data_IF_519993555240
#
_entry.id   IF_519993555240
#
_cell.length_a   1.000
_cell.length_b   1.000
_cell.length_c   1.000
_cell.angle_alpha   90.00
_cell.angle_beta   90.00
_cell.angle_gamma   90.00
#
_symmetry.space_group_name_H-M   'P 1'
#
loop_
_entity.id
_entity.type
_entity.pdbx_description
1 polymer ?
#
# COMPACT_ATOMS: atom_id res chain seq x y z
N UNK A 1 43.20 -23.19 15.38
CA UNK A 1 42.87 -23.66 14.15
C UNK A 1 40.89 -23.90 14.13
N UNK A 2 40.73 -22.86 13.72
CA UNK A 2 39.16 -22.69 13.32
C UNK A 2 38.84 -24.22 12.79
N UNK A 3 38.22 -24.75 13.08
CA UNK A 3 37.47 -25.90 13.00
C UNK A 3 36.28 -25.62 12.08
N UNK A 4 36.56 -25.57 10.89
CA UNK A 4 35.32 -25.10 10.20
C UNK A 4 34.33 -26.46 10.10
N UNK A 5 32.95 -26.22 10.49
CA UNK A 5 32.14 -27.18 10.72
C UNK A 5 31.64 -27.73 9.76
N UNK A 6 31.87 -29.03 8.83
CA UNK A 6 31.41 -29.19 7.20
C UNK A 6 29.90 -29.59 7.51
N UNK A 7 28.74 -28.69 7.44
CA UNK A 7 27.28 -28.88 7.36
C UNK A 7 27.19 -29.99 6.43
N UNK A 8 26.41 -30.81 6.43
CA UNK A 8 25.87 -31.91 5.87
C UNK A 8 25.00 -31.22 4.71
N UNK A 9 25.48 -31.17 3.43
CA UNK A 9 24.49 -30.88 2.09
C UNK A 9 23.15 -30.62 2.53
N UNK A 10 22.55 -32.09 2.46
CA UNK A 10 21.08 -32.64 2.39
C UNK A 10 20.38 -32.02 3.61
N UNK A 11 21.23 -31.09 5.00
CA UNK A 11 20.52 -30.25 5.99
C UNK A 11 20.35 -28.92 5.73
N UNK A 12 20.73 -28.32 4.32
CA UNK A 12 20.38 -26.99 4.00
C UNK A 12 19.55 -27.29 2.87
N UNK A 13 18.69 -26.01 3.16
CA UNK A 13 17.30 -25.71 2.07
C UNK A 13 17.91 -25.28 0.85
N UNK A 14 17.41 -25.89 -0.68
CA UNK A 14 17.70 -25.51 -1.39
C UNK A 14 17.43 -23.72 -1.71
N UNK A 15 16.28 -23.54 -1.39
CA UNK A 15 15.92 -22.32 -1.72
C UNK A 15 16.49 -20.96 -0.58
N UNK A 16 16.86 -21.20 0.95
CA UNK A 16 17.42 -20.28 1.83
C UNK A 16 18.31 -20.38 1.94
N UNK A 17 19.35 -21.37 1.40
CA UNK A 17 20.81 -21.93 1.90
C UNK A 17 21.43 -21.86 3.23
N UNK A 18 20.03 -22.44 4.19
CA UNK A 18 20.46 -22.15 5.19
C UNK A 18 19.83 -23.77 5.48
N UNK A 19 20.06 -24.27 7.20
CA UNK A 19 19.88 -25.22 7.44
C UNK A 19 18.46 -25.66 8.01
N UNK A 20 17.82 -26.15 7.56
CA UNK A 20 16.22 -26.37 7.58
C UNK A 20 15.83 -26.62 9.32
N UNK A 21 15.12 -25.73 9.57
CA UNK A 21 14.50 -25.72 11.02
C UNK A 21 13.04 -26.80 10.68
N UNK A 22 12.36 -26.58 9.89
CA UNK A 22 11.25 -27.51 9.80
C UNK A 22 11.15 -27.98 7.99
N UNK A 23 11.96 -29.50 8.14
CA UNK A 23 11.91 -30.09 6.35
C UNK A 23 10.58 -30.73 6.31
N UNK A 24 10.08 -30.25 4.88
CA UNK A 24 9.12 -30.86 4.29
C UNK A 24 9.80 -30.93 3.48
N UNK A 25 9.12 -32.47 2.43
CA UNK A 25 8.62 -32.81 1.01
C UNK A 25 7.95 -32.60 0.03
N UNK A 26 7.98 -32.24 -0.92
CA UNK A 26 7.13 -31.77 -2.29
C UNK A 26 6.74 -32.73 -2.44
N UNK A 27 5.87 -33.15 -3.47
CA UNK A 27 5.39 -34.43 -4.31
C UNK A 27 6.74 -34.81 -5.49
N UNK A 28 7.51 -33.67 -5.52
CA UNK A 28 8.32 -34.19 -6.62
C UNK A 28 9.95 -34.74 -5.73
N UNK A 29 9.28 -35.11 -4.64
CA UNK A 29 10.59 -35.38 -3.63
C UNK A 29 11.60 -35.12 -2.77
N UNK A 30 11.47 -33.63 -3.32
CA UNK A 30 12.74 -32.48 -2.72
C UNK A 30 12.46 -32.30 -1.41
N UNK A 31 12.79 -32.24 -0.70
CA UNK A 31 13.00 -31.34 0.47
C UNK A 31 13.42 -30.22 0.65
N UNK A 32 12.45 -29.12 1.35
CA UNK A 32 12.78 -27.71 1.53
C UNK A 32 12.74 -27.74 3.11
N UNK A 33 12.65 -26.32 3.67
CA UNK A 33 12.65 -25.63 4.49
C UNK A 33 11.20 -25.43 4.49
N UNK A 34 9.99 -25.73 5.30
CA UNK A 34 8.58 -25.56 5.59
C UNK A 34 8.47 -24.17 5.35
N UNK A 35 8.84 -22.99 5.71
CA UNK A 35 8.79 -21.34 5.42
C UNK A 35 9.27 -20.64 4.33
N UNK A 36 10.19 -21.38 3.77
CA UNK A 36 10.98 -20.89 2.52
C UNK A 36 10.51 -21.59 1.17
N UNK A 37 9.69 -22.83 1.22
CA UNK A 37 8.97 -23.75 0.41
C UNK A 37 7.33 -22.78 0.24
N UNK A 38 6.97 -22.34 1.70
CA UNK A 38 5.92 -21.47 1.61
C UNK A 38 5.89 -20.31 0.96
N UNK A 39 6.80 -19.72 1.50
CA UNK A 39 6.97 -18.00 0.83
C UNK A 39 7.24 -18.20 -1.11
N UNK A 40 7.78 -19.43 -1.78
CA UNK A 40 7.72 -19.59 -2.87
C UNK A 40 6.49 -19.95 -3.32
N UNK A 41 5.83 -20.44 -2.86
CA UNK A 41 4.42 -21.42 -3.45
C UNK A 41 3.27 -19.85 -2.96
N UNK A 42 3.39 -19.23 -2.18
CA UNK A 42 2.85 -18.22 -2.16
C UNK A 42 2.42 -17.02 -2.32
N UNK A 43 4.18 -16.23 -2.03
CA UNK A 43 4.56 -14.98 -2.91
C UNK A 43 4.63 -15.20 -4.02
N UNK A 44 4.79 -15.98 -5.17
CA UNK A 44 5.26 -16.14 -6.45
C UNK A 44 3.99 -16.74 -6.65
N UNK A 45 3.74 -16.20 -8.38
CA UNK A 45 2.62 -16.83 -9.09
C UNK A 45 3.25 -18.43 -9.51
N UNK A 46 3.98 -18.90 -8.90
CA UNK A 46 4.57 -20.23 -9.84
C UNK A 46 4.56 -20.97 -8.69
N UNK A 47 3.17 -22.16 -9.16
CA UNK A 47 3.13 -23.58 -8.68
C UNK A 47 4.37 -24.46 -9.26
N UNK A 48 5.13 -24.17 -9.13
CA UNK A 48 6.21 -25.39 -9.43
C UNK A 48 7.29 -25.54 -8.32
N UNK A 49 8.12 -26.43 -8.57
CA UNK A 49 8.86 -27.08 -7.49
C UNK A 49 10.27 -26.16 -7.76
N UNK A 50 10.98 -25.13 -6.63
CA UNK A 50 12.48 -24.24 -7.10
C UNK A 50 13.70 -25.22 -7.67
N UNK A 51 13.47 -26.37 -7.56
CA UNK A 51 14.90 -26.97 -7.82
C UNK A 51 14.26 -27.85 -9.22
N UNK A 52 13.31 -28.24 -9.37
CA UNK A 52 13.13 -29.44 -11.01
C UNK A 52 12.15 -29.01 -11.44
N UNK A 53 11.84 -27.42 -11.45
CA UNK A 53 10.50 -26.98 -12.27
C UNK A 53 9.55 -27.64 -12.66
N UNK A 54 9.40 -28.90 -12.05
CA UNK A 54 7.93 -29.10 -12.19
C UNK A 54 7.02 -28.50 -11.64
N UNK A 55 5.46 -29.01 -12.37
CA UNK A 55 4.13 -28.26 -11.52
C UNK A 55 4.01 -28.80 -10.29
N UNK A 56 3.72 -28.48 -9.49
CA UNK A 56 2.89 -28.70 -7.87
C UNK A 56 1.57 -28.71 -7.75
N UNK A 57 0.55 -29.29 -7.23
CA UNK A 57 -0.65 -29.64 -7.25
C UNK A 57 -0.75 -28.29 -6.49
N UNK A 58 -2.72 -27.83 -6.52
CA UNK A 58 -3.32 -26.40 -5.74
C UNK A 58 -3.18 -27.30 -4.12
N UNK A 59 -3.29 -28.72 -3.97
CA UNK A 59 -3.30 -29.71 -2.78
C UNK A 59 -2.18 -30.24 -2.33
N UNK A 60 -1.10 -29.16 -2.56
CA UNK A 60 0.61 -29.62 -1.82
C UNK A 60 0.72 -29.43 -0.62
N UNK A 61 0.28 -30.93 -0.44
CA UNK A 61 0.33 -31.18 1.21
C UNK A 61 2.36 -31.55 1.37
N UNK A 62 2.53 -30.54 1.91
CA UNK A 62 3.79 -30.16 2.26
C UNK A 62 3.91 -31.65 3.52
N UNK A 63 4.30 -32.68 3.35
CA UNK A 63 4.59 -33.59 3.87
C UNK A 63 5.88 -33.67 5.09
N UNK A 64 5.64 -33.73 6.53
CA UNK A 64 7.20 -33.49 7.49
C UNK A 64 7.63 -34.47 7.84
N UNK A 65 9.17 -33.76 6.89
CA UNK A 65 10.03 -34.98 7.19
C UNK A 65 10.50 -35.26 8.24
N UNK A 66 9.95 -35.71 9.34
CA UNK A 66 10.44 -36.12 10.71
C UNK A 66 11.86 -37.00 10.66
N UNK A 67 12.14 -37.75 10.09
CA UNK A 67 13.64 -38.34 10.37
C UNK A 67 14.45 -37.45 10.13
N UNK A 68 14.63 -36.09 8.63
CA UNK A 68 15.77 -35.55 8.67
C UNK A 68 15.85 -34.68 9.93
N UNK A 69 14.72 -33.97 9.99
CA UNK A 69 14.42 -33.13 11.38
C UNK A 69 15.23 -33.72 12.31
N UNK A 70 14.80 -35.09 12.90
CA UNK A 70 15.65 -35.90 13.98
C UNK A 70 16.96 -35.59 13.81
N UNK A 71 17.17 -35.77 12.21
CA UNK A 71 18.84 -35.62 12.21
C UNK A 71 19.49 -34.69 12.15
N UNK A 72 18.78 -33.57 11.74
CA UNK A 72 19.32 -32.49 11.93
C UNK A 72 19.52 -31.81 13.45
N UNK A 73 18.42 -31.75 14.14
CA UNK A 73 18.57 -31.80 15.65
C UNK A 73 19.58 -32.78 16.48
N UNK A 74 19.95 -33.27 16.13
CA UNK A 74 21.13 -34.24 17.12
C UNK A 74 21.94 -33.65 16.56
N UNK A 75 22.32 -33.36 15.16
CA UNK A 75 23.66 -32.62 14.83
C UNK A 75 23.68 -31.40 15.22
N UNK A 76 22.92 -30.52 15.66
CA UNK A 76 22.51 -29.45 15.83
C UNK A 76 23.14 -29.31 17.60
N UNK A 77 22.81 -30.44 18.40
CA UNK A 77 22.87 -30.35 19.77
C UNK A 77 24.27 -31.06 20.19
N UNK A 78 24.72 -31.57 18.91
CA UNK A 78 26.57 -32.51 19.08
C UNK A 78 27.37 -30.88 18.45
N UNK A 79 26.91 -29.87 17.82
CA UNK A 79 28.10 -29.16 17.64
C UNK A 79 27.63 -27.85 18.16
N UNK A 80 26.70 -27.75 19.12
CA UNK A 80 26.04 -26.64 19.94
C UNK A 80 27.22 -25.77 20.90
N UNK A 81 28.67 -26.33 21.06
CA UNK A 81 29.79 -26.17 21.77
C UNK A 81 30.12 -25.05 20.60
N UNK A 82 30.40 -25.77 19.36
CA UNK A 82 30.92 -24.60 18.15
C UNK A 82 29.53 -23.73 17.89
N UNK A 83 29.40 -22.80 18.61
CA UNK A 83 28.17 -21.85 17.98
C UNK A 83 26.82 -22.22 17.40
N UNK A 84 26.52 -23.12 16.93
CA UNK A 84 25.65 -23.64 16.38
C UNK A 84 23.94 -23.69 17.52
N UNK A 85 23.21 -22.89 16.96
CA UNK A 85 22.24 -23.07 17.94
C UNK A 85 21.33 -24.23 17.49
N UNK A 86 20.64 -24.46 18.78
CA UNK A 86 19.75 -25.32 18.78
C UNK A 86 18.17 -25.31 17.79
N UNK A 87 17.80 -26.30 17.13
CA UNK A 87 16.54 -26.07 16.63
C UNK A 87 15.39 -26.19 17.31
N UNK A 88 14.02 -25.61 17.85
CA UNK A 88 13.21 -26.10 18.45
C UNK A 88 12.08 -26.87 17.67
N UNK A 89 11.40 -27.98 18.13
CA UNK A 89 10.74 -28.87 17.65
C UNK A 89 9.44 -27.84 17.24
N UNK A 90 9.11 -27.34 15.92
CA UNK A 90 8.00 -26.84 15.04
C UNK A 90 6.90 -27.54 16.12
N UNK A 91 6.17 -26.43 15.98
CA UNK A 91 4.46 -26.80 16.25
C UNK A 91 3.54 -26.88 15.29
N UNK A 92 2.74 -28.14 15.32
CA UNK A 92 2.19 -28.76 14.17
C UNK A 92 0.93 -27.65 13.79
N UNK A 93 0.88 -27.50 12.34
CA UNK A 93 -0.20 -26.98 11.84
C UNK A 93 -1.64 -26.97 12.60
N UNK A 94 -2.16 -25.60 13.12
CA UNK A 94 -3.32 -25.39 13.43
C UNK A 94 -4.67 -26.41 12.31
N UNK A 95 -5.64 -27.09 12.54
CA UNK A 95 -6.46 -27.79 11.94
C UNK A 95 -8.13 -26.71 12.01
N UNK A 96 -8.85 -27.05 10.99
CA UNK A 96 -9.66 -25.98 10.71
C UNK A 96 -10.89 -26.18 12.00
N UNK A 97 -10.91 -27.41 12.48
CA UNK A 97 -11.67 -27.73 13.81
C UNK A 97 -11.06 -26.70 15.11
N UNK A 98 -9.91 -26.81 15.39
CA UNK A 98 -9.57 -25.57 16.14
C UNK A 98 -9.69 -24.34 16.06
N UNK A 99 -9.62 -23.90 14.87
CA UNK A 99 -10.01 -22.17 15.19
C UNK A 99 -11.25 -22.63 15.23
N UNK A 100 -12.27 -22.96 14.54
CA UNK A 100 -13.72 -23.01 14.69
C UNK A 100 -14.44 -23.27 15.79
N UNK A 101 -13.30 -23.87 16.74
CA UNK A 101 -13.55 -23.98 18.21
C UNK A 101 -13.72 -22.67 19.02
N UNK A 102 -12.25 -22.34 18.83
CA UNK A 102 -11.47 -21.01 19.04
C UNK A 102 -12.82 -20.04 19.11
N UNK A 103 -13.51 -19.77 17.64
CA UNK A 103 -14.01 -18.79 17.25
C UNK A 103 -15.56 -19.14 18.37
N UNK A 104 -15.90 -20.06 18.35
CA UNK A 104 -17.10 -20.60 19.09
C UNK A 104 -16.91 -20.31 20.27
N UNK A 105 -15.91 -20.51 21.06
CA UNK A 105 -15.60 -20.33 22.59
C UNK A 105 -15.44 -18.58 22.73
N UNK A 106 -14.95 -17.95 21.68
CA UNK A 106 -15.01 -16.25 21.90
C UNK A 106 -16.35 -15.88 22.22
N UNK A 107 -17.58 -16.31 21.89
CA UNK A 107 -19.10 -16.11 21.67
C UNK A 107 -19.43 -15.74 23.33
N UNK A 108 -18.69 -16.44 23.82
CA UNK A 108 -19.40 -16.98 25.56
C UNK A 108 -19.64 -16.11 26.24
N UNK A 109 -18.18 -15.18 26.75
CA UNK A 109 -17.96 -14.04 27.31
C UNK A 109 -16.66 -12.88 26.64
N UNK A 110 -16.73 -11.89 27.21
CA UNK A 110 -15.72 -10.91 26.83
C UNK A 110 -14.44 -11.43 27.61
N UNK A 111 -14.12 -12.46 28.28
CA UNK A 111 -12.92 -12.12 28.70
C UNK A 111 -12.44 -14.21 27.63
N UNK A 112 -12.99 -14.10 27.18
CA UNK A 112 -12.72 -15.65 26.12
C UNK A 112 -12.51 -14.55 25.38
N UNK A 113 -13.08 -13.85 24.67
CA UNK A 113 -12.87 -12.99 23.45
C UNK A 113 -11.31 -12.42 23.08
N UNK A 114 -11.05 -12.35 24.19
CA UNK A 114 -9.79 -11.27 24.55
C UNK A 114 -8.64 -13.05 24.29
N UNK A 115 -9.23 -13.66 25.05
CA UNK A 115 -8.27 -14.86 25.11
C UNK A 115 -7.96 -15.14 23.60
N UNK A 116 -9.11 -15.23 22.91
CA UNK A 116 -9.11 -15.95 21.92
C UNK A 116 -8.46 -15.01 20.45
N UNK A 117 -8.70 -13.84 20.63
CA UNK A 117 -7.82 -12.73 19.53
C UNK A 117 -6.22 -13.18 20.22
N UNK A 118 -5.50 -13.27 21.22
CA UNK A 118 -4.23 -13.89 21.60
C UNK A 118 -3.90 -15.00 21.15
N UNK A 119 -4.70 -15.60 20.94
CA UNK A 119 -4.55 -17.40 20.31
C UNK A 119 -4.51 -16.56 18.88
N UNK A 120 -5.56 -16.28 18.02
CA UNK A 120 -5.46 -15.93 16.66
C UNK A 120 -3.86 -15.15 16.62
N UNK A 121 -4.07 -14.04 16.90
CA UNK A 121 -2.93 -13.83 16.77
C UNK A 121 -1.23 -14.49 16.84
N UNK A 122 -1.02 -15.62 17.80
CA UNK A 122 0.16 -16.02 17.45
C UNK A 122 -0.32 -17.26 16.67
N UNK A 123 -1.46 -18.04 16.52
CA UNK A 123 -1.56 -18.74 15.26
C UNK A 123 -1.25 -17.91 13.94
N UNK A 124 -1.55 -16.50 13.51
CA UNK A 124 -1.50 -16.44 12.67
C UNK A 124 0.21 -15.95 12.72
N UNK A 125 0.81 -15.81 13.42
CA UNK A 125 2.64 -15.16 13.21
C UNK A 125 3.43 -16.47 13.22
N UNK A 126 2.32 -17.57 13.43
CA UNK A 126 3.61 -19.10 12.89
C UNK A 126 4.10 -19.71 12.18
N UNK A 127 2.86 -18.90 10.82
CA UNK A 127 3.35 -19.84 9.05
C UNK A 127 2.09 -19.35 9.02
N UNK A 128 2.05 -19.10 7.03
CA UNK A 128 1.20 -18.78 6.31
C UNK A 128 0.01 -19.80 6.03
N UNK A 129 0.48 -21.52 6.48
CA UNK A 129 -0.48 -21.80 6.39
C UNK A 129 -1.16 -21.96 7.62
N UNK A 130 -1.33 -21.78 8.90
CA UNK A 130 -2.42 -21.51 9.75
C UNK A 130 -2.65 -19.98 9.47
N UNK A 131 -2.19 -19.10 8.68
CA UNK A 131 -2.85 -18.00 7.96
C UNK A 131 -4.21 -18.33 6.82
N UNK A 132 -4.21 -19.21 6.37
CA UNK A 132 -4.81 -19.67 4.68
C UNK A 132 -5.61 -20.65 5.84
N UNK A 133 -5.52 -21.49 6.44
CA UNK A 133 -6.18 -22.21 7.55
C UNK A 133 -7.46 -21.57 8.09
N UNK A 134 -6.93 -20.39 9.23
CA UNK A 134 -7.92 -19.30 9.75
C UNK A 134 -8.93 -18.90 8.71
N UNK A 135 -8.19 -18.12 7.31
CA UNK A 135 -9.38 -17.38 6.50
C UNK A 135 -9.87 -18.52 6.15
N UNK A 136 -9.85 -19.68 5.56
CA UNK A 136 -10.45 -20.56 5.10
C UNK A 136 -11.75 -21.27 6.40
N UNK A 137 -11.33 -21.04 7.67
CA UNK A 137 -11.92 -21.35 8.75
C UNK A 137 -12.93 -20.23 9.72
N UNK A 138 -13.15 -19.15 8.61
CA UNK A 138 -14.06 -18.40 8.79
C UNK A 138 -13.85 -16.99 9.95
N UNK A 139 -12.17 -16.93 10.05
CA UNK A 139 -11.83 -15.95 10.82
C UNK A 139 -11.48 -14.28 10.53
N UNK A 140 -11.62 -14.37 9.06
CA UNK A 140 -11.82 -12.92 8.69
C UNK A 140 -13.43 -11.90 8.68
N UNK A 141 -14.27 -12.61 8.96
CA UNK A 141 -15.86 -12.68 8.91
C UNK A 141 -15.99 -12.24 10.28
N UNK A 142 -15.20 -13.60 11.30
CA UNK A 142 -15.59 -13.14 12.74
C UNK A 142 -14.88 -11.97 13.08
N UNK A 143 -13.20 -11.58 12.96
CA UNK A 143 -12.87 -10.49 13.01
C UNK A 143 -13.23 -9.09 12.36
N UNK A 144 -14.28 -8.90 11.22
CA UNK A 144 -14.97 -8.08 10.61
C UNK A 144 -15.94 -7.66 11.22
N UNK A 145 -16.70 -9.01 12.49
CA UNK A 145 -17.93 -8.65 12.81
C UNK A 145 -17.46 -8.17 14.43
N UNK A 146 -16.26 -8.30 14.98
CA UNK A 146 -15.78 -7.57 15.93
C UNK A 146 -15.61 -5.86 15.75
N UNK A 147 -14.71 -5.67 14.89
CA UNK A 147 -14.06 -4.44 14.06
C UNK A 147 -15.43 -3.84 13.86
N UNK A 148 -16.96 -3.99 13.50
CA UNK A 148 -18.06 -3.21 13.65
C UNK A 148 -19.00 -3.49 14.37
N UNK A 149 -18.52 -3.92 15.50
CA UNK A 149 -19.49 -3.40 16.80
C UNK A 149 -19.68 -2.20 16.83
N UNK A 150 -20.39 -1.88 17.00
CA UNK A 150 -21.43 -0.29 17.24
C UNK A 150 -20.73 0.23 18.85
N UNK A 151 -19.30 0.69 19.08
CA UNK A 151 -19.29 1.20 20.57
C UNK A 151 -18.83 2.45 20.09
N UNK A 152 -19.30 3.21 20.67
CA UNK A 152 -18.90 4.92 20.85
C UNK A 152 -17.29 4.79 21.16
N UNK A 153 -16.67 4.60 21.96
CA UNK A 153 -14.74 4.35 21.54
C UNK A 153 -14.90 3.39 21.08
N UNK A 154 -13.70 3.22 20.54
CA UNK A 154 -12.38 1.58 19.92
C UNK A 154 -12.09 0.88 21.17
N UNK A 155 -12.86 0.23 20.91
CA UNK A 155 -12.26 -1.13 22.37
C UNK A 155 -10.98 -1.47 21.88
N UNK A 156 -9.88 -2.10 23.00
CA UNK A 156 -9.05 -2.96 22.56
C UNK A 156 -9.16 -3.98 21.98
N UNK A 157 -10.28 -4.70 22.42
CA UNK A 157 -10.05 -5.31 21.40
C UNK A 157 -10.54 -5.82 19.57
N UNK A 158 -11.72 -4.49 19.32
CA UNK A 158 -11.15 -4.06 18.01
C UNK A 158 -9.80 -4.03 17.53
N UNK A 159 -8.86 -2.82 18.26
CA UNK A 159 -7.43 -2.88 17.74
C UNK A 159 -7.24 -4.09 17.29
N UNK A 160 -7.05 -5.30 18.22
CA UNK A 160 -6.21 -6.38 18.63
C UNK A 160 -6.63 -7.49 17.14
N UNK A 161 -8.22 -7.02 16.67
CA UNK A 161 -9.38 -7.83 15.95
C UNK A 161 -8.53 -7.42 14.38
N UNK A 162 -8.48 -5.96 14.53
CA UNK A 162 -8.20 -5.30 13.05
C UNK A 162 -6.24 -5.50 12.80
N UNK A 163 -5.39 -5.65 13.82
CA UNK A 163 -3.89 -6.07 13.95
C UNK A 163 -4.06 -7.74 13.55
N UNK A 164 -4.74 -8.72 13.77
CA UNK A 164 -4.71 -9.92 13.01
C UNK A 164 -5.46 -10.07 12.30
N UNK A 165 -6.49 -9.25 11.11
CA UNK A 165 -6.47 -9.34 10.21
C UNK A 165 -5.96 -8.55 9.24
N UNK A 166 -5.55 -7.94 9.73
CA UNK A 166 -4.03 -6.71 8.56
C UNK A 166 -2.88 -8.42 8.74
N UNK A 167 -2.57 -8.90 9.66
CA UNK A 167 -1.24 -9.98 9.60
C UNK A 167 -1.79 -11.32 8.60
N UNK A 168 -2.94 -11.37 8.58
CA UNK A 168 -3.56 -12.54 7.64
C UNK A 168 -3.24 -12.68 6.19
N UNK A 169 -2.75 -11.01 5.67
CA UNK A 169 -2.73 -11.05 4.20
C UNK A 169 -4.30 -11.63 3.41
N UNK A 170 -5.54 -11.03 3.68
CA UNK A 170 -6.55 -11.72 3.27
C UNK A 170 -6.47 -11.53 2.08
N UNK A 171 -6.94 -13.03 1.01
CA UNK A 171 -7.25 -13.03 -0.12
C UNK A 171 -7.99 -11.89 -0.94
N UNK A 172 -8.09 -12.15 -2.35
CA UNK A 172 -9.12 -11.55 -3.02
C UNK A 172 -10.85 -11.63 -2.98
N UNK A 173 -10.63 -12.97 -2.45
CA UNK A 173 -12.26 -13.54 -2.39
C UNK A 173 -12.80 -12.81 -1.55
N UNK A 174 -11.96 -13.16 0.09
CA UNK A 174 -12.44 -12.70 1.33
C UNK A 174 -12.26 -11.34 1.27
N UNK A 175 -11.52 -10.42 0.65
CA UNK A 175 -11.80 -9.24 0.48
C UNK A 175 -12.82 -8.54 0.53
N UNK A 176 -13.32 -8.78 -1.19
CA UNK A 176 -14.58 -8.95 -1.59
C UNK A 176 -15.81 -9.04 -1.42
N UNK A 177 -15.57 -10.46 -0.14
CA UNK A 177 -16.59 -10.83 0.72
C UNK A 177 -16.83 -8.98 2.11
N UNK A 178 -15.58 -8.80 2.51
CA UNK A 178 -15.76 -7.41 3.50
C UNK A 178 -16.16 -6.37 2.49
N UNK A 179 -15.90 -6.12 1.38
CA UNK A 179 -16.89 -4.79 1.05
C UNK A 179 -18.15 -5.45 1.03
N UNK A 180 -18.93 -6.18 0.96
CA UNK A 180 -20.03 -6.22 1.12
C UNK A 180 -20.87 -6.91 2.43
N UNK A 181 -19.91 -6.58 3.32
CA UNK A 181 -19.92 -7.21 4.86
C UNK A 181 -20.97 -6.38 5.52
N UNK A 182 -22.20 -6.87 6.08
CA UNK A 182 -23.34 -6.02 6.60
C UNK A 182 -23.41 -4.57 5.51
N UNK A 183 -23.92 -4.56 4.54
CA UNK A 183 -24.24 -3.53 3.27
C UNK A 183 -23.03 -2.63 3.21
N UNK A 184 -22.03 -3.06 3.39
CA UNK A 184 -20.26 -2.03 3.19
C UNK A 184 -20.33 -1.21 4.46
N UNK A 185 -21.46 -1.63 5.86
CA UNK A 185 -20.94 -0.84 7.28
C UNK A 185 -19.41 -1.09 7.77
N UNK A 186 -19.16 -2.27 7.60
CA UNK A 186 -17.36 -2.29 8.11
C UNK A 186 -16.42 -1.32 7.18
N UNK A 187 -16.69 -0.59 6.27
CA UNK A 187 -15.79 0.76 5.87
C UNK A 187 -16.13 2.21 6.80
N UNK A 188 -18.16 2.01 7.09
CA UNK A 188 -17.82 3.22 8.58
C UNK A 188 -17.33 2.74 9.61
N UNK A 189 -16.82 1.44 9.83
CA UNK A 189 -16.10 1.31 11.08
C UNK A 189 -14.72 1.89 10.93
N UNK A 190 -14.74 1.08 10.02
CA UNK A 190 -12.85 1.41 9.76
C UNK A 190 -12.31 2.81 9.57
N UNK A 191 -13.70 3.82 9.19
CA UNK A 191 -13.79 5.15 8.93
C UNK A 191 -13.15 5.32 10.61
N UNK A 192 -14.49 4.72 11.56
CA UNK A 192 -14.57 5.16 12.70
C UNK A 192 -12.71 4.62 13.87
N UNK A 193 -12.74 4.19 13.29
CA UNK A 193 -11.23 3.20 13.69
C UNK A 193 -10.33 4.82 13.22
N UNK A 194 -10.34 5.39 12.22
CA UNK A 194 -9.30 5.95 11.86
C UNK A 194 -9.45 7.18 12.59
N UNK A 195 -10.52 7.54 12.75
CA UNK A 195 -11.56 8.87 13.83
C UNK A 195 -10.40 8.75 15.09
N UNK A 196 -11.07 7.52 15.87
CA UNK A 196 -11.06 7.59 17.45
C UNK A 196 -9.66 6.93 17.77
N UNK A 197 -9.29 5.93 17.38
CA UNK A 197 -8.36 4.59 17.23
C UNK A 197 -6.86 4.70 17.80
N UNK A 198 -6.33 4.58 18.16
CA UNK A 198 -4.62 4.72 18.28
C UNK A 198 -3.67 4.89 16.76
N UNK A 199 -2.65 5.54 16.41
CA UNK A 199 -2.15 5.41 15.30
C UNK A 199 -1.66 4.18 14.79
N UNK A 200 -1.32 2.97 15.01
CA UNK A 200 -1.10 1.95 14.96
C UNK A 200 -2.67 0.99 13.98
N UNK A 201 -3.70 1.31 14.71
CA UNK A 201 -5.08 0.85 14.39
C UNK A 201 -5.57 2.12 13.47
N UNK A 202 -5.15 3.01 13.39
CA UNK A 202 -5.65 4.00 11.83
C UNK A 202 -4.80 3.58 10.60
N UNK A 203 -3.17 3.44 11.17
CA UNK A 203 -2.81 2.56 9.70
C UNK A 203 -3.39 1.48 9.49
N UNK A 204 -3.52 0.06 10.34
CA UNK A 204 -4.24 -1.03 9.65
C UNK A 204 -4.94 -0.67 9.06
N UNK A 205 -5.90 -0.12 9.64
CA UNK A 205 -7.49 0.35 9.22
C UNK A 205 -7.24 1.04 7.62
N UNK A 206 -6.21 2.22 7.42
CA UNK A 206 -6.15 2.81 6.00
C UNK A 206 -5.43 1.68 5.10
N UNK A 207 -4.43 0.35 5.83
CA UNK A 207 -4.40 -0.38 4.48
C UNK A 207 -5.01 -1.36 4.33
N UNK A 208 -6.18 -1.68 5.41
CA UNK A 208 -7.16 -2.80 4.93
C UNK A 208 -8.45 -2.27 3.78
N UNK A 209 -8.53 -1.10 4.28
CA UNK A 209 -9.36 0.53 3.38
C UNK A 209 -8.63 -0.19 2.16
N UNK A 210 -7.72 0.13 1.55
CA UNK A 210 -6.78 0.00 0.35
C UNK A 210 -7.11 -1.02 -0.37
N UNK A 211 -6.43 -1.91 0.79
CA UNK A 211 -6.84 -3.06 -0.07
C UNK A 211 -8.10 -3.87 -0.59
N UNK A 212 -9.34 -3.59 0.02
CA UNK A 212 -10.38 -3.64 -0.08
C UNK A 212 -11.09 -2.94 -1.31
N UNK A 213 -10.65 -1.46 -1.52
CA UNK A 213 -10.63 -1.16 -2.95
C UNK A 213 -10.05 -0.98 -3.89
N UNK A 214 -8.83 -1.56 -4.27
CA UNK A 214 -8.25 -2.73 -5.27
C UNK A 214 -9.02 -3.75 -5.79
N UNK A 215 -9.77 -3.95 -4.43
CA UNK A 215 -10.25 -5.46 -5.41
C UNK A 215 -12.11 -5.43 -5.70
N UNK A 216 -12.47 -4.00 -5.36
CA UNK A 216 -13.87 -3.11 -5.18
C UNK A 216 -14.17 -3.06 -6.95
N UNK A 217 -15.57 -3.02 -7.16
CA UNK A 217 -16.36 -3.16 -8.25
C UNK A 217 -16.26 -1.75 -8.33
N UNK A 218 -16.16 -0.85 -9.53
CA UNK A 218 -16.63 0.13 -9.71
C UNK A 218 -17.80 0.93 -9.18
N UNK A 219 -18.77 -0.03 -9.01
CA UNK A 219 -20.03 0.24 -8.76
C UNK A 219 -20.26 0.68 -6.98
N UNK A 220 -19.14 0.11 -6.26
CA UNK A 220 -19.12 0.42 -5.02
C UNK A 220 -18.33 1.92 -4.64
N UNK A 221 -17.15 2.21 -5.73
CA UNK A 221 -16.50 3.06 -5.47
C UNK A 221 -17.25 4.84 -5.40
N UNK A 222 -18.02 4.78 -6.34
CA UNK A 222 -18.91 5.86 -6.78
C UNK A 222 -19.37 6.92 -5.81
N UNK A 223 -19.74 6.32 -5.04
CA UNK A 223 -20.66 7.00 -3.29
C UNK A 223 -20.08 6.69 -2.10
N UNK A 224 -18.48 6.94 -2.24
CA UNK A 224 -18.04 7.31 -0.85
C UNK A 224 -18.13 8.20 0.53
N UNK A 225 -18.63 7.93 1.55
CA UNK A 225 -18.75 8.72 2.40
C UNK A 225 -18.23 9.58 2.80
N UNK A 226 -18.53 11.59 3.02
CA UNK A 226 -17.39 12.35 3.19
C UNK A 226 -16.64 12.39 4.24
N UNK A 227 -17.10 11.68 5.31
CA UNK A 227 -16.36 11.14 6.44
C UNK A 227 -15.05 10.25 6.37
N UNK A 228 -15.21 9.56 5.32
CA UNK A 228 -13.82 9.01 5.08
C UNK A 228 -12.74 9.60 4.51
N UNK A 229 -12.97 10.68 3.62
CA UNK A 229 -12.57 11.50 3.33
C UNK A 229 -11.59 12.47 3.92
N UNK A 230 -11.69 13.08 4.55
CA UNK A 230 -11.85 13.90 6.65
C UNK A 230 -10.39 12.90 7.12
N UNK A 231 -10.66 11.77 7.17
CA UNK A 231 -10.16 10.72 7.71
C UNK A 231 -8.86 10.61 7.17
N UNK A 232 -9.15 10.45 5.51
CA UNK A 232 -7.80 9.93 4.49
C UNK A 232 -6.72 11.13 4.48
N UNK A 233 -7.73 12.59 4.81
CA UNK A 233 -6.55 14.13 4.75
C UNK A 233 -5.84 14.02 6.01
N UNK A 234 -6.76 13.40 7.52
CA UNK A 234 -6.07 13.27 8.51
C UNK A 234 -4.72 12.46 8.24
N UNK A 235 -5.22 11.40 8.05
CA UNK A 235 -3.88 10.45 8.25
C UNK A 235 -2.56 11.05 7.42
N UNK A 236 -2.65 11.50 6.41
CA UNK A 236 -1.36 12.72 5.41
C UNK A 236 -1.01 13.50 6.59
N UNK A 237 -2.06 13.92 7.09
CA UNK A 237 -1.76 15.16 7.57
C UNK A 237 -0.33 14.97 9.20
N UNK A 238 -1.05 13.84 9.82
CA UNK A 238 -0.30 13.02 10.64
C UNK A 238 0.87 12.49 10.63
N UNK A 239 0.95 12.12 9.19
CA UNK A 239 1.90 11.25 8.74
C UNK A 239 2.91 9.86 9.85
N UNK A 240 1.59 9.11 10.06
CA UNK A 240 1.65 8.00 10.92
C UNK A 240 2.34 7.09 10.31
N UNK A 241 2.48 6.67 9.65
CA UNK A 241 4.26 5.94 9.16
C UNK A 241 3.80 6.15 7.47
N UNK A 242 5.12 5.94 6.84
CA UNK A 242 5.47 5.93 5.79
C UNK A 242 4.17 4.86 4.70
N UNK A 243 3.79 3.65 5.77
CA UNK A 243 3.08 2.85 4.54
C UNK A 243 1.58 3.35 4.64
N UNK A 244 1.44 3.77 5.65
CA UNK A 244 -0.24 4.23 5.98
C UNK A 244 0.00 5.71 4.78
N UNK A 245 0.73 6.39 4.73
CA UNK A 245 0.62 7.84 4.07
C UNK A 245 0.39 7.35 2.08
N UNK A 246 1.51 6.05 2.23
CA UNK A 246 1.56 5.49 0.49
C UNK A 246 -0.26 4.76 0.40
N UNK A 247 -0.22 3.91 1.28
CA UNK A 247 -1.89 3.16 0.92
C UNK A 247 -3.02 4.25 1.23
N UNK A 248 -2.78 5.77 2.01
CA UNK A 248 -3.81 6.81 1.91
C UNK A 248 -3.94 7.60 0.14
N UNK A 249 -2.74 7.87 0.00
CA UNK A 249 -2.27 8.58 -1.54
C UNK A 249 -3.01 7.26 -2.45
N UNK A 250 -2.70 6.17 -2.16
CA UNK A 250 -3.70 4.80 -3.06
C UNK A 250 -4.82 4.87 -3.29
N UNK A 251 -5.72 5.16 -1.86
CA UNK A 251 -7.12 5.07 -1.77
C UNK A 251 -7.73 6.14 -2.63
N UNK A 252 -7.00 7.56 -2.43
CA UNK A 252 -7.74 8.37 -2.74
C UNK A 252 -7.21 8.73 -4.10
N UNK A 253 -6.54 7.99 -5.14
CA UNK A 253 -6.29 8.08 -6.33
C UNK A 253 -7.32 6.82 -6.94
N UNK A 254 -7.47 5.73 -6.38
CA UNK A 254 -8.60 4.92 -6.47
C UNK A 254 -10.17 5.61 -6.52
N UNK A 255 -10.77 6.46 -5.51
CA UNK A 255 -11.75 7.31 -5.44
C UNK A 255 -11.94 8.28 -6.02
N UNK A 256 -10.79 9.39 -6.46
CA UNK A 256 -11.03 10.67 -7.09
C UNK A 256 -11.34 10.42 -8.56
N UNK A 257 -11.27 9.22 -9.49
CA UNK A 257 -11.78 9.33 -11.23
C UNK A 257 -13.13 9.81 -10.72
N UNK A 258 -14.36 9.42 -10.10
CA UNK A 258 -15.48 9.61 -9.61
C UNK A 258 -15.77 11.08 -9.04
N UNK A 259 -16.34 11.77 -10.12
CA UNK A 259 -16.71 13.37 -9.69
C UNK A 259 -16.98 13.77 -8.76
N UNK A 260 -17.72 13.28 -8.06
CA UNK A 260 -18.49 12.92 -6.45
C UNK A 260 -17.65 13.16 -5.74
N UNK A 261 -17.18 12.00 -5.42
CA UNK A 261 -15.33 11.86 -4.65
C UNK A 261 -14.37 13.04 -4.81
N UNK A 262 -13.83 13.08 -5.67
CA UNK A 262 -13.09 14.42 -6.13
C UNK A 262 -13.45 15.53 -5.56
N UNK A 263 -14.16 15.96 -5.60
CA UNK A 263 -15.39 17.03 -5.09
C UNK A 263 -15.11 16.79 -3.43
N UNK A 264 -15.69 16.08 -2.98
CA UNK A 264 -15.27 15.75 -1.67
C UNK A 264 -14.06 16.09 -1.34
N UNK A 265 -13.13 15.21 -1.67
CA UNK A 265 -11.67 15.62 -1.55
C UNK A 265 -11.02 16.58 -1.02
N UNK A 266 -11.72 17.62 -2.53
CA UNK A 266 -10.83 18.90 -2.56
C UNK A 266 -11.96 19.76 -1.34
N UNK A 267 -13.04 19.47 -1.52
CA UNK A 267 -13.83 20.40 -0.31
C UNK A 267 -12.82 20.02 1.64
N UNK A 268 -12.55 18.80 1.75
CA UNK A 268 -11.97 18.71 3.32
C UNK A 268 -10.56 18.67 2.90
N UNK A 269 -10.69 19.13 2.12
CA UNK A 269 -8.31 20.11 2.08
C UNK A 269 -7.77 19.71 1.50
N UNK A 270 -7.80 18.14 0.55
CA UNK A 270 -6.76 17.20 -0.18
C UNK A 270 -5.93 18.21 -0.47
N UNK A 271 -5.94 19.42 -1.44
CA UNK A 271 -5.19 19.88 -2.24
C UNK A 271 -4.25 20.82 -1.51
N UNK A 272 -5.14 21.24 -0.49
CA UNK A 272 -4.08 22.12 0.80
C UNK A 272 -3.21 21.31 0.91
N UNK A 273 -2.98 20.09 1.61
CA UNK A 273 -2.29 19.22 2.62
C UNK A 273 -0.97 18.67 1.04
N UNK A 274 -2.02 18.00 -0.25
CA UNK A 274 -0.53 17.67 -1.06
C UNK A 274 0.05 18.56 -1.62
N UNK A 275 -0.29 20.03 -1.57
CA UNK A 275 1.10 20.84 -1.41
C UNK A 275 2.13 21.28 -0.40
N UNK A 276 1.41 21.62 1.06
CA UNK A 276 2.26 20.87 2.02
C UNK A 276 2.87 19.97 1.97
N UNK A 277 2.87 18.59 1.86
CA UNK A 277 3.52 17.35 1.44
C UNK A 277 4.69 17.56 0.72
N UNK A 278 4.24 17.97 -0.80
CA UNK A 278 5.09 18.15 -1.53
C UNK A 278 6.29 19.28 -1.56
N UNK A 279 6.16 20.11 -0.67
CA UNK A 279 7.17 21.23 -0.26
C UNK A 279 8.79 20.41 0.31
N UNK A 280 8.25 19.50 0.87
CA UNK A 280 9.65 18.82 1.36
C UNK A 280 9.63 17.09 1.31
N UNK A 281 8.72 16.78 0.46
CA UNK A 281 9.25 15.04 -0.25
C UNK A 281 9.70 15.19 -1.03
N UNK A 282 11.36 14.46 -0.66
CA UNK A 282 12.13 13.77 -1.62
C UNK A 282 11.68 12.15 -2.34
N UNK A 283 10.63 11.64 -1.12
CA UNK A 283 10.77 10.37 -1.92
C UNK A 283 10.34 10.53 -3.25
N UNK A 284 10.51 9.94 -4.45
CA UNK A 284 10.33 9.62 -5.95
C UNK A 284 8.98 9.03 -6.10
N UNK A 285 8.65 8.10 -5.13
CA UNK A 285 7.84 7.53 -5.80
C UNK A 285 6.21 7.97 -4.95
N UNK A 286 6.44 8.68 -3.81
CA UNK A 286 5.22 9.06 -3.22
C UNK A 286 5.13 10.71 -3.67
N UNK A 287 5.96 11.72 -4.30
CA UNK A 287 5.99 12.55 -5.18
C UNK A 287 5.21 12.36 -6.20
N UNK A 288 5.48 11.19 -7.20
CA UNK A 288 4.60 11.08 -8.41
C UNK A 288 3.82 10.57 -7.84
N UNK A 289 2.97 10.08 -7.19
CA UNK A 289 1.47 9.57 -6.31
C UNK A 289 0.59 10.47 -6.12
N UNK A 290 1.91 11.89 -5.08
CA UNK A 290 1.05 13.08 -4.88
C UNK A 290 0.58 14.01 -6.16
N UNK A 291 1.89 14.30 -7.06
CA UNK A 291 0.84 14.84 -8.28
C UNK A 291 0.35 13.89 -9.77
N UNK A 292 -0.17 13.05 -9.07
CA UNK A 292 -1.12 12.09 -9.89
C UNK A 292 -2.92 12.50 -9.10
N UNK A 293 -2.52 12.62 -7.94
CA UNK A 293 -3.77 12.59 -7.28
C UNK A 293 -4.10 14.14 -7.41
N UNK A 294 -3.16 15.44 -7.08
CA UNK A 294 -2.97 16.72 -7.49
C UNK A 294 -3.75 16.85 -8.97
N UNK A 295 -3.45 16.38 -9.89
CA UNK A 295 -3.51 16.24 -10.75
C UNK A 295 -5.18 15.84 -11.20
N UNK A 296 -5.44 14.80 -11.14
CA UNK A 296 -6.76 14.54 -10.89
C UNK A 296 -7.77 15.54 -10.39
N UNK A 297 -7.64 16.37 -8.78
CA UNK A 297 -8.11 17.47 -8.46
C UNK A 297 -8.52 18.54 -9.12
N UNK A 298 -7.32 18.94 -9.75
CA UNK A 298 -7.26 20.03 -10.34
C UNK A 298 -8.29 20.23 -12.16
N UNK A 299 -8.56 18.80 -12.16
CA UNK A 299 -9.60 18.76 -13.40
C UNK A 299 -10.73 19.30 -12.82
N UNK A 300 -11.26 19.82 -11.80
CA UNK A 300 -12.28 20.50 -11.65
C UNK A 300 -12.10 21.88 -11.32
N UNK A 301 -13.04 22.87 -11.44
CA UNK A 301 -12.96 24.03 -10.68
C UNK A 301 -12.38 24.63 -9.58
N UNK A 302 -13.32 23.53 -8.44
CA UNK A 302 -12.53 23.74 -7.53
C UNK A 302 -11.52 23.09 -6.67
N UNK A 303 -10.79 22.54 -7.21
CA UNK A 303 -9.29 21.78 -6.96
C UNK A 303 -8.67 22.92 -7.86
N UNK A 304 -8.67 23.45 -8.87
CA UNK A 304 -7.75 24.33 -9.05
C UNK A 304 -7.73 25.78 -8.17
N UNK A 305 -8.95 26.60 -7.99
CA UNK A 305 -9.08 27.64 -7.36
C UNK A 305 -8.65 27.33 -5.90
N UNK A 306 -8.36 25.72 -5.40
CA UNK A 306 -7.63 25.77 -3.80
C UNK A 306 -5.87 25.36 -4.15
N UNK A 307 -5.74 25.33 -5.26
CA UNK A 307 -4.40 25.23 -5.77
C UNK A 307 -3.92 26.71 -5.76
N UNK A 308 -4.49 27.52 -6.28
CA UNK A 308 -4.01 29.02 -6.79
C UNK A 308 -4.61 29.78 -5.61
N UNK A 309 -5.42 29.21 -4.13
CA UNK A 309 -5.54 30.22 -3.23
C UNK A 309 -4.31 29.81 -2.27
N UNK A 310 -3.57 28.69 -2.37
CA UNK A 310 -2.17 28.30 -1.84
C UNK A 310 -1.01 29.26 -2.27
N UNK A 311 -0.40 30.08 -0.97
CA UNK A 311 0.90 30.52 -1.67
C UNK A 311 1.61 29.86 -2.49
N UNK A 312 2.07 28.44 -2.14
CA UNK A 312 3.21 28.05 -2.59
C UNK A 312 2.72 26.95 -3.82
N UNK A 313 1.30 26.79 -4.02
CA UNK A 313 0.67 26.08 -5.04
C UNK A 313 1.28 25.68 -6.44
N UNK A 314 1.58 26.98 -7.30
CA UNK A 314 2.17 27.05 -9.01
C UNK A 314 3.88 26.59 -8.52
N UNK A 315 4.22 27.44 -7.37
CA UNK A 315 5.79 27.51 -7.27
C UNK A 315 6.28 25.39 -6.77
N UNK A 316 5.19 25.07 -6.31
CA UNK A 316 5.33 23.63 -6.01
C UNK A 316 5.43 22.91 -7.23
N UNK A 317 4.29 22.91 -8.02
CA UNK A 317 4.17 22.42 -9.30
C UNK A 317 5.43 22.39 -10.31
N UNK A 318 5.77 24.46 -10.31
CA UNK A 318 7.03 24.17 -11.30
C UNK A 318 8.18 23.41 -10.49
N UNK A 319 8.77 23.42 -9.18
CA UNK A 319 9.94 22.85 -8.55
C UNK A 319 9.77 22.15 -9.00
N UNK A 320 8.62 20.80 -8.85
CA UNK A 320 8.71 19.08 -9.04
C UNK A 320 9.15 18.78 -11.04
N UNK A 321 8.71 19.50 -11.63
CA UNK A 321 9.09 19.82 -13.12
C UNK A 321 10.82 19.58 -12.87
N UNK A 322 11.12 18.18 -13.63
CA UNK A 322 12.63 18.33 -14.17
C UNK A 322 13.06 17.75 -13.11
N UNK A 323 13.06 17.16 -12.03
CA UNK A 323 13.60 17.03 -10.95
C UNK A 323 13.39 15.41 -9.96
N UNK A 324 12.08 15.12 -10.50
CA UNK A 324 11.54 14.03 -10.04
C UNK A 324 11.08 13.16 -11.09
N UNK A 325 10.60 12.63 -12.21
CA UNK A 325 10.82 11.57 -12.80
C UNK A 325 9.76 11.86 -14.40
N UNK A 326 9.57 11.56 -15.22
CA UNK A 326 9.31 11.62 -16.68
C UNK A 326 7.62 11.63 -16.09
N UNK A 327 7.23 10.78 -15.63
CA UNK A 327 5.80 10.61 -14.95
C UNK A 327 5.13 12.12 -13.95
N UNK A 328 5.86 12.50 -13.63
CA UNK A 328 5.98 13.79 -12.66
C UNK A 328 5.95 14.92 -13.37
N UNK A 329 6.83 14.84 -14.18
CA UNK A 329 6.71 16.02 -16.02
C UNK A 329 5.43 16.19 -16.25
N UNK A 330 4.98 14.96 -16.89
CA UNK A 330 3.68 15.01 -17.21
C UNK A 330 2.55 15.55 -16.50
N UNK A 331 2.88 14.94 -15.50
CA UNK A 331 1.51 15.29 -14.49
C UNK A 331 1.75 17.09 -13.78
N UNK A 332 2.63 17.34 -14.05
CA UNK A 332 3.02 18.76 -13.16
C UNK A 332 2.43 19.67 -14.60
N UNK A 333 3.02 19.63 -15.69
CA UNK A 333 2.25 20.11 -17.16
C UNK A 333 0.85 20.06 -17.13
N UNK A 334 0.36 18.70 -17.01
CA UNK A 334 -1.18 18.61 -16.86
C UNK A 334 -1.43 19.91 -15.99
N UNK A 335 -1.59 19.94 -14.70
CA UNK A 335 -1.68 21.00 -13.88
C UNK A 335 -1.79 21.92 -14.23
N UNK A 336 -0.83 22.98 -14.68
CA UNK A 336 -0.63 23.94 -15.56
C UNK A 336 -1.03 24.39 -16.73
N UNK A 337 -1.60 22.99 -17.85
CA UNK A 337 -2.67 23.38 -18.76
C UNK A 337 -3.58 23.37 -17.99
N UNK A 338 -4.29 22.67 -17.20
CA UNK A 338 -5.50 22.68 -16.73
C UNK A 338 -5.68 24.58 -16.10
N UNK A 339 -4.72 24.80 -15.80
CA UNK A 339 -5.10 25.92 -15.42
C UNK A 339 -5.07 27.27 -16.14
N UNK A 340 -4.04 26.90 -16.77
CA UNK A 340 -3.94 27.94 -18.13
C UNK A 340 -4.96 28.36 -19.13
N UNK A 341 -5.83 27.17 -19.12
CA UNK A 341 -6.80 26.63 -19.83
C UNK A 341 -7.90 27.43 -19.53
N UNK A 342 -8.22 27.02 -17.77
CA UNK A 342 -9.22 27.59 -17.58
C UNK A 342 -9.82 28.33 -16.08
N UNK A 343 -8.19 28.68 -15.50
CA UNK A 343 -8.19 29.96 -14.40
C UNK A 343 -6.95 31.17 -14.71
N UNK A 344 -6.32 31.28 -15.54
CA UNK A 344 -5.22 31.93 -15.93
C UNK A 344 -5.91 33.32 -15.94
N UNK A 345 -5.88 34.19 -14.74
CA UNK A 345 -5.96 35.73 -14.99
C UNK A 345 -4.77 35.99 -15.13
N UNK A 346 -4.24 37.72 -14.95
CA UNK A 346 -3.10 38.16 -15.89
C UNK A 346 -2.02 37.89 -13.94
N UNK A 347 -2.60 38.22 -13.21
CA UNK A 347 -1.96 37.25 -11.48
C UNK A 347 -1.27 36.22 -12.11
N UNK A 348 -2.48 35.28 -12.05
CA UNK A 348 -1.75 33.76 -11.95
C UNK A 348 -0.64 33.30 -13.14
N UNK A 349 -0.67 34.14 -14.56
CA UNK A 349 0.06 33.94 -15.67
C UNK A 349 1.27 34.66 -14.76
N UNK A 350 1.21 35.64 -14.00
CA UNK A 350 2.82 36.73 -13.63
C UNK A 350 3.18 35.53 -12.67
N UNK A 351 2.21 34.84 -11.84
CA UNK A 351 3.28 33.99 -10.48
C UNK A 351 3.69 32.55 -11.57
N UNK A 352 2.98 32.26 -12.67
CA UNK A 352 3.77 31.10 -13.18
C UNK A 352 5.08 31.50 -14.04
N UNK A 353 5.15 32.66 -14.57
CA UNK A 353 6.35 33.56 -14.74
C UNK A 353 7.62 33.65 -13.82
N UNK A 354 7.29 33.91 -12.75
CA UNK A 354 7.99 34.59 -11.39
C UNK A 354 8.38 33.09 -10.83
N UNK A 355 7.52 31.71 -10.78
CA UNK A 355 7.93 30.64 -10.08
C UNK A 355 9.43 30.00 -11.32
N UNK A 356 9.46 30.56 -12.36
CA UNK A 356 10.40 30.13 -13.45
C UNK A 356 9.36 28.09 -14.28
N UNK A 357 8.21 28.69 -14.29
CA UNK A 357 7.24 27.66 -14.88
C UNK A 357 7.41 27.63 -16.11
N UNK A 358 7.18 28.80 -16.95
CA UNK A 358 7.83 29.01 -18.22
C UNK A 358 9.08 28.39 -18.88
N UNK A 359 10.46 28.59 -18.09
CA UNK A 359 11.34 28.30 -18.35
C UNK A 359 11.23 27.08 -18.39
N UNK A 360 10.63 26.48 -17.37
CA UNK A 360 11.13 24.67 -17.70
C UNK A 360 10.04 24.21 -18.34
N UNK A 361 9.51 24.96 -18.52
CA UNK A 361 7.90 24.02 -19.94
C UNK A 361 9.27 24.37 -21.28
N UNK A 362 10.15 25.26 -21.26
CA UNK A 362 10.91 25.23 -22.43
C UNK A 362 11.93 24.32 -22.77
N UNK A 363 12.38 23.63 -21.09
CA UNK A 363 13.51 22.80 -21.07
C UNK A 363 12.70 21.14 -21.79
N UNK A 364 11.47 21.14 -20.88
CA UNK A 364 10.73 20.00 -20.94
C UNK A 364 10.38 20.21 -22.87
N UNK A 365 10.27 20.83 -23.74
CA UNK A 365 10.18 20.95 -25.03
C UNK A 365 11.31 20.10 -25.82
N UNK A 366 12.85 20.25 -25.19
CA UNK A 366 14.03 20.34 -25.72
C UNK A 366 14.69 18.94 -24.96
N UNK A 367 13.83 18.12 -24.24
CA UNK A 367 14.58 17.19 -23.65
C UNK A 367 13.34 15.57 -23.88
N UNK A 368 14.01 14.41 -24.07
CA UNK A 368 13.39 13.34 -24.01
C UNK A 368 12.53 13.48 -23.46
N UNK A 369 11.50 14.10 -23.50
CA UNK A 369 9.80 13.85 -22.81
C UNK A 369 9.11 13.63 -24.17
N UNK A 370 7.71 12.29 -23.04
CA UNK A 370 6.74 11.91 -24.32
C UNK A 370 6.29 13.43 -25.26
N UNK A 371 5.66 13.04 -26.51
CA UNK A 371 5.24 13.49 -27.31
C UNK A 371 4.12 14.54 -26.76
N UNK A 372 3.10 13.62 -26.30
CA UNK A 372 2.11 14.29 -25.33
C UNK A 372 2.48 15.49 -24.60
N UNK A 373 3.17 14.96 -23.41
CA UNK A 373 4.12 16.47 -22.48
C UNK A 373 4.54 17.45 -23.44
N UNK A 374 5.21 17.50 -24.39
CA UNK A 374 5.71 18.13 -25.76
C UNK A 374 4.52 18.85 -25.84
N UNK A 375 3.44 18.27 -26.94
CA UNK A 375 2.49 18.92 -26.99
C UNK A 375 1.54 20.30 -25.77
N UNK A 376 1.43 19.74 -24.81
CA UNK A 376 0.91 20.63 -23.70
C UNK A 376 1.98 21.34 -22.95
N UNK A 377 2.98 21.09 -23.22
CA UNK A 377 3.85 22.00 -23.01
C UNK A 377 4.08 23.37 -24.04
N UNK A 378 3.76 23.19 -24.92
CA UNK A 378 3.81 23.88 -26.29
C UNK A 378 3.04 24.38 -26.12
N UNK A 379 1.50 24.01 -25.84
CA UNK A 379 0.14 24.74 -25.92
C UNK A 379 0.44 25.78 -24.67
N UNK A 380 0.44 25.60 -23.28
CA UNK A 380 0.38 26.23 -22.48
C UNK A 380 1.73 27.55 -22.95
N UNK A 381 2.76 27.91 -23.45
CA UNK A 381 3.51 28.66 -24.09
C UNK A 381 2.70 29.61 -25.21
N UNK A 382 2.41 28.98 -25.93
CA UNK A 382 1.37 29.55 -26.94
C UNK A 382 0.36 30.07 -26.39
N UNK A 383 -0.55 29.83 -25.64
CA UNK A 383 -2.08 30.50 -24.75
C UNK A 383 -0.93 32.02 -23.90
N UNK A 384 0.55 32.02 -23.42
CA UNK A 384 0.77 32.99 -22.53
C UNK A 384 1.99 33.63 -23.66
N UNK A 385 2.12 33.64 -24.95
CA UNK A 385 2.76 34.34 -25.37
C UNK A 385 3.14 35.37 -24.92
N UNK A 386 2.24 36.42 -25.19
CA UNK A 386 2.53 37.88 -25.23
C UNK A 386 3.21 37.57 -24.05
N UNK A 387 2.28 37.46 -23.10
CA UNK A 387 3.11 37.62 -21.41
C UNK A 387 4.35 37.09 -21.52
N UNK A 388 4.76 35.95 -22.10
CA UNK A 388 6.16 35.76 -22.15
C UNK A 388 6.83 36.33 -22.80
N UNK A 389 6.93 37.62 -23.91
CA UNK A 389 7.54 38.40 -24.82
C UNK A 389 7.47 39.35 -23.72
N UNK A 390 7.07 40.44 -23.08
CA UNK A 390 7.14 41.33 -22.01
C UNK A 390 7.94 40.76 -20.69
N UNK A 391 8.31 39.96 -20.69
CA UNK A 391 8.91 39.33 -19.10
C UNK A 391 10.79 39.54 -19.41
N UNK A 392 11.22 40.19 -18.76
CA UNK A 392 12.83 39.81 -18.51
C UNK A 392 13.67 38.79 -18.38
N UNK A 393 12.70 37.43 -17.74
CA UNK A 393 13.34 36.11 -17.07
C UNK A 393 12.83 35.51 -18.45
N UNK A 394 13.17 35.61 -19.81
CA UNK A 394 12.65 34.39 -20.59
C UNK A 394 13.70 34.64 -21.58
N UNK A 395 14.75 32.84 -22.13
CA UNK A 395 15.55 32.88 -22.94
C UNK A 395 15.21 33.71 -24.16
N UNK A 396 16.33 34.38 -24.48
CA UNK A 396 15.91 35.25 -26.25
C UNK A 396 15.63 34.18 -27.14
N UNK A 397 15.90 32.52 -26.55
CA UNK A 397 15.69 31.53 -27.75
C UNK A 397 14.45 31.04 -28.02
N UNK A 398 12.87 31.46 -26.79
CA UNK A 398 11.89 31.74 -27.35
C UNK A 398 11.18 31.62 -28.23
N UNK A 399 11.69 33.10 -29.26
CA UNK A 399 11.16 32.98 -30.65
C UNK A 399 11.05 32.04 -31.72
N UNK A 400 11.43 31.13 -31.41
CA UNK A 400 11.34 29.60 -32.52
C UNK A 400 10.43 28.79 -32.11
N UNK A 401 9.85 28.98 -30.46
CA UNK A 401 9.11 27.92 -30.00
C UNK A 401 7.95 28.35 -30.16
N UNK A 402 7.75 30.04 -30.31
CA UNK A 402 6.27 30.58 -30.50
C UNK A 402 5.59 30.91 -31.69
N UNK A 403 6.45 30.39 -32.70
CA UNK A 403 6.35 30.62 -34.23
C UNK A 403 5.48 28.90 -34.31
#
# INVERSE_FOLDING_TARGET
MDHEIDVPPFFICPVSLEIMKDPVTVSTGITYDRESIEKWLFSGKSMTCPVTKQPLSDDTDLTPNHTLRRLIQAWCTMNASHGIERIPTPKPPVTKTQISKLIRDASRSPHSLTRCLRELKSIASDSETNRRCMEASGAVEFLASIISTASPQVEPNQDEALSILHSLHVSEASLKSLITFRNGGLIDSLTTVMQKGVYESRAYAVLLLNSMFQVADSSRLFNIRYELFVELVQILKDQISQQATYATLQTLIQLCPWGRNRHRAVKVGCVWELIELLLDCEERKVCEMMLVLLDMLCSCAEGRAELLRHGAGLAVVSKKILRVSTMANERAVRILLSVSKSSATASVVQEMIQVGAMGKLCLVMQMESGSKTKEKAREILKLHALACKNSACMPSSLGSYLA
#
